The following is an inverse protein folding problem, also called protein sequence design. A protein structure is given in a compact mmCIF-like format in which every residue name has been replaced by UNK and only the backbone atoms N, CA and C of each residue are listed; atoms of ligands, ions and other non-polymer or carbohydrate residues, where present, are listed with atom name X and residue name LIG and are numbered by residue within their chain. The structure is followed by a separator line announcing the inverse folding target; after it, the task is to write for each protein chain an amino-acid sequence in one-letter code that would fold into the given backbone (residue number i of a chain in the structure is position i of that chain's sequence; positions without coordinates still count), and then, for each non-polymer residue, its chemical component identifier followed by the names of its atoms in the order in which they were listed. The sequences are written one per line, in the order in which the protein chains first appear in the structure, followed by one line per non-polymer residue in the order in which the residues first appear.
data_IF_407945462026
#
_entry.id   IF_407945462026
#
_cell.length_a   1.000
_cell.length_b   1.000
_cell.length_c   1.000
_cell.angle_alpha   90.00
_cell.angle_beta   90.00
_cell.angle_gamma   90.00
#
_symmetry.space_group_name_H-M   'P 1'
#
loop_
_entity.id
_entity.type
_entity.pdbx_description
1 polymer ?
#
# COMPACT_ATOMS: atom_id res chain seq x y z
N UNK A 1 28.82 -27.42 -13.43
CA UNK A 1 28.02 -27.01 -13.37
C UNK A 1 27.67 -25.46 -13.74
N UNK A 2 27.46 -24.98 -14.78
CA UNK A 2 26.88 -23.60 -14.68
C UNK A 2 26.26 -22.69 -13.51
N UNK A 3 26.99 -21.98 -12.68
CA UNK A 3 26.25 -20.90 -11.51
C UNK A 3 24.74 -20.63 -12.32
N UNK A 4 23.76 -20.78 -11.48
CA UNK A 4 22.69 -19.78 -11.56
C UNK A 4 22.68 -18.51 -11.78
N UNK A 5 22.29 -17.83 -12.58
CA UNK A 5 22.56 -16.36 -12.33
C UNK A 5 21.42 -15.78 -11.66
N UNK A 6 21.52 -14.61 -10.72
CA UNK A 6 21.21 -14.44 -9.70
C UNK A 6 19.99 -12.73 -9.43
N UNK A 7 19.32 -12.49 -9.37
CA UNK A 7 19.13 -11.17 -8.79
C UNK A 7 18.83 -11.01 -7.85
N UNK A 8 19.52 -9.64 -6.85
CA UNK A 8 18.90 -9.81 -5.34
C UNK A 8 19.10 -8.19 -5.09
N UNK A 9 17.99 -8.39 -4.54
CA UNK A 9 16.81 -7.27 -4.21
C UNK A 9 17.12 -6.45 -2.90
N UNK A 10 17.48 -5.41 -2.49
CA UNK A 10 17.74 -5.12 -1.25
C UNK A 10 16.49 -4.66 -0.48
N UNK A 11 16.36 -5.29 0.78
CA UNK A 11 14.78 -4.85 1.55
C UNK A 11 15.17 -3.95 2.00
N UNK A 12 14.25 -2.36 2.10
CA UNK A 12 14.65 -1.60 2.93
C UNK A 12 13.11 -0.42 3.45
N UNK A 13 13.06 0.01 4.42
CA UNK A 13 11.69 0.98 4.38
C UNK A 13 10.84 0.04 5.54
N UNK A 14 9.42 0.26 5.25
CA UNK A 14 8.24 0.17 5.88
C UNK A 14 7.51 -0.86 5.17
N UNK A 15 6.52 -2.03 5.41
CA UNK A 15 5.62 -2.57 4.44
C UNK A 15 5.58 -2.55 3.08
N UNK A 16 5.05 -0.54 2.91
CA UNK A 16 4.81 -0.61 1.11
C UNK A 16 5.77 0.12 0.35
N UNK A 17 7.18 0.24 1.09
CA UNK A 17 8.38 0.24 0.42
C UNK A 17 8.96 -1.04 -0.26
N UNK A 18 9.39 -1.67 0.83
CA UNK A 18 8.91 -3.62 0.52
C UNK A 18 8.27 -3.75 -0.32
N UNK A 19 7.16 -3.77 -0.58
CA UNK A 19 6.29 -4.30 -1.98
C UNK A 19 6.65 -3.40 -3.02
N UNK A 20 7.21 -2.37 -2.91
CA UNK A 20 7.87 -2.05 -4.29
C UNK A 20 8.87 -2.33 -4.76
N UNK A 21 9.85 -2.85 -3.71
CA UNK A 21 10.99 -3.55 -4.10
C UNK A 21 10.91 -4.63 -4.59
N UNK A 22 10.05 -5.81 -3.73
CA UNK A 22 9.98 -6.82 -4.01
C UNK A 22 9.10 -7.35 -5.85
N UNK A 23 8.40 -6.32 -5.80
CA UNK A 23 7.56 -6.49 -7.18
C UNK A 23 8.62 -6.08 -8.37
N UNK A 24 9.44 -5.12 -8.28
CA UNK A 24 10.37 -4.62 -9.42
C UNK A 24 11.16 -5.77 -9.62
N UNK A 25 12.15 -6.56 -8.32
CA UNK A 25 13.00 -7.81 -8.53
C UNK A 25 11.98 -8.65 -9.20
N UNK A 26 10.91 -8.63 -8.54
CA UNK A 26 9.77 -9.79 -9.22
C UNK A 26 9.88 -9.81 -10.85
N UNK A 27 9.31 -8.52 -10.86
CA UNK A 27 9.35 -8.26 -12.34
C UNK A 27 10.61 -8.54 -13.20
N UNK A 28 11.53 -7.86 -13.21
CA UNK A 28 13.06 -8.02 -13.80
C UNK A 28 13.31 -9.29 -13.62
N UNK A 29 13.17 -9.95 -12.42
CA UNK A 29 13.48 -11.66 -12.97
C UNK A 29 12.73 -12.59 -13.90
N UNK A 30 11.38 -12.05 -13.55
CA UNK A 30 10.67 -12.72 -14.88
C UNK A 30 11.39 -12.25 -16.28
N UNK A 31 11.27 -10.82 -16.18
CA UNK A 31 12.05 -10.44 -18.08
C UNK A 31 13.00 -10.83 -18.13
N UNK A 32 14.29 -11.32 -17.06
CA UNK A 32 15.17 -11.78 -17.14
C UNK A 32 15.73 -12.94 -17.34
N UNK A 33 15.00 -13.69 -16.80
CA UNK A 33 14.76 -15.31 -16.62
C UNK A 33 15.70 -15.66 -15.71
N UNK A 34 15.86 -15.04 -14.52
CA UNK A 34 17.38 -15.15 -13.61
C UNK A 34 16.30 -15.32 -12.21
N UNK A 35 17.07 -16.38 -11.07
CA UNK A 35 16.64 -16.31 -10.09
C UNK A 35 16.30 -14.94 -9.09
N UNK A 36 15.40 -15.44 -8.37
CA UNK A 36 15.32 -14.30 -7.68
C UNK A 36 15.47 -14.18 -5.90
N UNK A 37 16.25 -13.57 -5.48
CA UNK A 37 16.56 -13.86 -4.09
C UNK A 37 16.44 -12.40 -3.50
N UNK A 38 15.94 -12.03 -2.54
CA UNK A 38 16.17 -11.01 -1.51
C UNK A 38 17.02 -10.88 -0.37
N UNK A 39 17.57 -9.77 0.07
CA UNK A 39 18.96 -9.33 0.88
C UNK A 39 17.83 -8.92 2.10
N UNK A 40 17.93 -8.45 2.77
CA UNK A 40 17.88 -8.11 4.37
C UNK A 40 18.78 -7.94 5.50
N UNK A 41 19.38 -7.02 5.57
CA UNK A 41 20.30 -6.87 6.58
C UNK A 41 20.18 -6.92 8.07
N UNK A 42 20.27 -7.78 9.02
CA UNK A 42 19.41 -8.50 9.86
C UNK A 42 20.02 -6.68 10.99
N UNK A 43 20.85 -6.36 10.91
CA UNK A 43 21.08 -4.73 11.68
C UNK A 43 20.62 -3.88 10.83
N UNK A 44 20.49 -3.20 10.02
CA UNK A 44 19.95 -2.01 8.94
C UNK A 44 18.53 -2.42 8.77
N UNK A 45 17.87 -3.28 8.08
CA UNK A 45 16.45 -3.43 8.13
C UNK A 45 15.79 -3.70 9.53
N UNK A 46 15.25 -2.69 9.46
CA UNK A 46 13.53 -2.81 10.18
C UNK A 46 12.64 -1.80 9.96
N UNK A 47 11.51 -2.24 10.11
CA UNK A 47 10.15 -0.99 10.12
C UNK A 47 10.39 -0.16 11.49
N UNK A 48 9.58 0.69 10.94
CA UNK A 48 9.21 1.67 12.08
C UNK A 48 9.36 1.28 13.57
N UNK A 49 8.68 0.00 13.58
CA UNK A 49 8.04 -0.65 15.42
C UNK A 49 9.68 -1.73 15.58
N UNK A 50 10.48 -1.55 14.68
CA UNK A 50 11.97 -2.54 14.63
C UNK A 50 11.60 -3.75 14.29
N UNK A 51 10.90 -4.22 13.45
CA UNK A 51 10.32 -5.61 13.30
C UNK A 51 11.10 -5.89 11.92
N UNK A 52 11.55 -7.14 12.12
CA UNK A 52 12.56 -8.11 10.89
C UNK A 52 11.19 -8.31 9.68
N UNK A 53 12.07 -8.48 7.99
CA UNK A 53 10.89 -8.60 7.38
C UNK A 53 10.21 -10.51 7.17
N UNK A 54 10.90 -10.98 8.31
CA UNK A 54 10.18 -12.06 8.64
C UNK A 54 8.48 -12.39 9.33
N UNK A 55 8.66 -11.17 9.87
CA UNK A 55 7.26 -10.72 10.46
C UNK A 55 6.22 -10.68 9.25
N UNK A 56 6.11 -10.37 8.01
CA UNK A 56 5.37 -10.64 7.29
C UNK A 56 4.82 -11.41 6.93
N UNK A 57 4.47 -12.35 6.42
CA UNK A 57 3.86 -13.56 6.53
C UNK A 57 3.33 -13.60 4.83
N UNK A 58 3.13 -12.43 4.26
CA UNK A 58 2.79 -12.35 2.67
C UNK A 58 4.04 -12.28 2.00
N UNK A 59 5.01 -12.71 1.96
CA UNK A 59 6.69 -13.00 1.58
C UNK A 59 6.41 -14.04 1.73
N UNK A 60 5.95 -14.94 2.42
CA UNK A 60 6.45 -16.22 2.34
C UNK A 60 6.85 -17.27 1.30
N UNK A 61 5.95 -17.10 -0.05
CA UNK A 61 6.14 -17.33 -1.12
C UNK A 61 8.06 -17.37 -1.70
N UNK A 62 8.49 -16.11 -1.14
CA UNK A 62 9.70 -15.46 -1.41
C UNK A 62 10.82 -15.94 -0.74
N UNK A 63 12.03 -15.97 -1.45
CA UNK A 63 12.99 -16.48 -1.18
C UNK A 63 14.11 -15.14 -0.19
N UNK A 64 13.96 -14.60 1.28
CA UNK A 64 14.55 -13.48 1.82
C UNK A 64 15.69 -14.50 2.21
N UNK A 65 16.91 -13.60 2.33
CA UNK A 65 18.29 -14.27 3.02
C UNK A 65 18.40 -13.02 3.99
N UNK A 66 18.07 -13.39 5.25
CA UNK A 66 18.50 -12.23 6.54
C UNK A 66 19.72 -13.00 7.19
N UNK A 67 20.94 -13.60 6.31
CA UNK A 67 22.16 -14.09 6.76
C UNK A 67 23.24 -12.96 6.42
N UNK A 68 24.15 -12.72 6.74
CA UNK A 68 25.33 -11.87 6.22
C UNK A 68 25.81 -12.14 4.74
N UNK A 69 25.25 -13.03 3.97
CA UNK A 69 25.84 -13.77 2.69
C UNK A 69 25.51 -13.11 1.73
N UNK A 70 25.56 -11.84 1.48
CA UNK A 70 25.54 -10.94 0.12
C UNK A 70 26.16 -11.39 -1.05
N UNK A 71 26.09 -11.98 -1.75
CA UNK A 71 26.71 -12.29 -3.23
C UNK A 71 27.18 -10.76 -3.36
N UNK A 72 28.92 -10.95 -4.01
CA UNK A 72 29.18 -9.83 -4.59
C UNK A 72 28.62 -9.92 -6.08
N UNK A 73 28.08 -9.05 -6.27
CA UNK A 73 27.92 -8.31 -8.20
C UNK A 73 27.91 -7.20 -8.23
N UNK A 74 27.42 -6.58 -9.47
CA UNK A 74 27.04 -5.27 -9.91
C UNK A 74 25.54 -5.00 -9.60
N UNK A 75 26.29 -3.53 -8.80
CA UNK A 75 24.76 -3.20 -8.62
C UNK A 75 24.30 -2.28 -9.10
N UNK A 76 22.76 -2.16 -9.43
CA UNK A 76 22.44 -0.82 -9.85
C UNK A 76 21.91 -0.35 -8.97
N UNK A 77 22.41 1.07 -8.52
CA UNK A 77 21.26 2.15 -7.74
C UNK A 77 20.20 2.97 -8.28
N UNK A 78 19.63 2.69 -8.08
CA UNK A 78 18.07 3.77 -8.29
C UNK A 78 18.45 5.39 -8.33
N UNK A 79 18.61 6.36 -9.24
CA UNK A 79 18.77 7.31 -9.11
C UNK A 79 18.37 8.78 -8.42
N UNK A 80 16.90 7.76 -9.12
CA UNK A 80 16.06 8.78 -8.55
C UNK A 80 14.67 8.13 -8.42
N UNK A 81 13.62 9.42 -7.73
CA UNK A 81 12.51 8.80 -7.69
C UNK A 81 11.15 8.88 -8.59
N UNK A 82 11.91 8.30 -9.71
CA UNK A 82 10.88 8.26 -10.37
C UNK A 82 10.83 7.21 -11.76
N UNK A 83 10.07 6.87 -12.93
CA UNK A 83 10.32 5.46 -13.25
C UNK A 83 11.94 5.47 -14.56
N UNK A 84 12.46 5.00 -14.73
CA UNK A 84 13.45 4.75 -15.66
C UNK A 84 14.02 3.78 -15.71
N UNK A 85 14.64 3.10 -17.26
CA UNK A 85 15.56 1.97 -17.56
C UNK A 85 15.48 1.01 -16.58
N UNK A 86 15.47 -0.07 -15.80
CA UNK A 86 16.60 -0.65 -14.76
C UNK A 86 16.41 -2.15 -16.11
N UNK A 87 18.91 -2.21 -16.31
CA UNK A 87 19.06 -3.32 -16.99
C UNK A 87 20.09 -3.74 -15.78
N UNK A 88 19.47 -5.30 -15.83
CA UNK A 88 20.35 -6.30 -15.03
C UNK A 88 21.75 -7.11 -16.32
N UNK A 89 22.90 -7.38 -15.42
CA UNK A 89 23.33 -8.04 -16.73
C UNK A 89 23.39 -9.53 -16.37
N UNK A 90 22.91 -10.38 -17.51
CA UNK A 90 22.79 -11.59 -17.75
C UNK A 90 24.01 -12.56 -16.88
N UNK A 91 24.66 -12.12 -17.50
CA UNK A 91 25.97 -13.11 -16.99
C UNK A 91 26.47 -13.23 -16.23
N UNK A 92 26.27 -12.28 -15.27
CA UNK A 92 27.08 -12.08 -13.38
C UNK A 92 25.76 -11.89 -12.82
N UNK A 93 26.07 -11.92 -11.40
CA UNK A 93 24.94 -11.58 -10.33
C UNK A 93 24.69 -9.98 -10.35
N UNK A 94 23.25 -9.70 -10.40
CA UNK A 94 23.38 -8.36 -10.23
C UNK A 94 22.24 -8.10 -8.98
N UNK A 95 22.50 -7.32 -8.39
CA UNK A 95 21.87 -6.34 -6.83
C UNK A 95 21.21 -5.26 -7.66
N UNK A 96 20.20 -5.13 -6.66
CA UNK A 96 19.60 -3.67 -7.23
C UNK A 96 19.63 -3.46 -5.60
N UNK A 97 19.66 -1.52 -6.21
CA UNK A 97 19.33 -1.12 -4.33
C UNK A 97 18.67 0.74 -4.84
N UNK A 98 16.91 0.32 -4.34
CA UNK A 98 16.50 1.38 -4.47
C UNK A 98 14.82 1.19 -4.94
N UNK A 99 14.01 2.27 -3.74
CA UNK A 99 12.56 2.56 -3.49
C UNK A 99 11.60 2.09 -4.66
N UNK A 100 12.02 2.27 -5.82
CA UNK A 100 11.54 1.71 -7.17
C UNK A 100 10.18 2.17 -6.94
N UNK A 101 9.55 3.13 -6.43
CA UNK A 101 8.01 3.41 -6.65
C UNK A 101 7.43 3.98 -7.45
N UNK A 102 7.40 3.19 -8.45
CA UNK A 102 6.60 3.25 -9.76
C UNK A 102 6.08 1.96 -10.10
N UNK A 103 4.46 2.26 -10.22
CA UNK A 103 4.05 0.73 -10.83
C UNK A 103 4.43 0.27 -12.42
N UNK A 104 5.04 1.36 -12.98
CA UNK A 104 5.41 1.27 -14.15
C UNK A 104 6.82 -0.14 -14.07
N UNK A 105 7.48 -0.19 -13.11
CA UNK A 105 8.23 -1.11 -13.19
C UNK A 105 7.73 -2.83 -13.50
N UNK A 106 6.77 -2.72 -12.71
CA UNK A 106 6.13 -4.37 -12.60
C UNK A 106 4.59 -4.48 -13.03
N UNK A 107 3.76 -3.26 -13.54
CA UNK A 107 2.04 -3.56 -14.16
C UNK A 107 2.19 -4.38 -15.32
N UNK A 108 3.55 -4.79 -15.71
CA UNK A 108 3.46 -5.82 -17.00
C UNK A 108 3.11 -7.40 -16.07
N UNK A 109 3.20 -7.48 -14.78
CA UNK A 109 3.67 -8.46 -14.12
C UNK A 109 2.33 -8.97 -13.06
N UNK A 110 1.68 -8.31 -12.75
CA UNK A 110 0.99 -7.51 -12.02
C UNK A 110 -0.06 -8.98 -11.62
N UNK A 111 -0.80 -9.71 -12.26
CA UNK A 111 -0.97 -10.57 -11.92
C UNK A 111 -0.12 -11.71 -11.24
N UNK A 112 0.43 -12.02 -12.30
CA UNK A 112 1.41 -13.10 -11.28
C UNK A 112 2.10 -12.62 -9.90
N UNK A 113 2.23 -11.56 -10.14
CA UNK A 113 2.80 -11.03 -8.40
C UNK A 113 1.79 -10.85 -7.21
N UNK A 114 1.14 -10.42 -7.77
CA UNK A 114 -0.26 -10.45 -6.71
C UNK A 114 -0.84 -12.58 -6.36
N UNK A 115 -0.78 -13.58 -6.83
CA UNK A 115 -0.40 -14.50 -6.76
C UNK A 115 0.38 -15.16 -5.92
N UNK A 116 1.51 -14.51 -5.89
CA UNK A 116 2.57 -15.09 -5.33
C UNK A 116 2.13 -14.47 -3.51
N UNK A 117 1.51 -13.25 -3.43
CA UNK A 117 1.36 -13.37 -2.14
C UNK A 117 0.23 -13.96 -1.03
N UNK A 118 1.20 -13.95 0.03
CA UNK A 118 -0.07 -14.95 0.39
C UNK A 118 -0.44 -13.83 2.07
N UNK A 119 -2.03 -14.28 1.20
CA UNK A 119 -3.01 -13.46 2.89
C UNK A 119 -3.94 -14.50 3.46
N UNK A 120 -2.91 -13.89 4.86
CA UNK A 120 -3.31 -15.01 6.45
C UNK A 120 -4.38 -14.66 7.10
N UNK A 121 -4.96 -13.21 6.37
CA UNK A 121 -6.09 -12.81 7.20
C UNK A 121 -7.28 -12.95 6.62
N UNK A 122 -7.59 -13.59 5.21
CA UNK A 122 -8.56 -13.89 4.35
C UNK A 122 -9.78 -13.96 5.32
N UNK A 123 -9.68 -14.67 6.20
CA UNK A 123 -11.28 -15.44 6.77
C UNK A 123 -11.75 -14.01 7.67
N UNK A 124 -10.80 -13.70 8.74
CA UNK A 124 -10.63 -12.49 9.47
C UNK A 124 -11.13 -11.52 8.64
N UNK A 125 -10.40 -10.61 7.91
CA UNK A 125 -11.22 -9.87 7.22
C UNK A 125 -12.71 -9.86 6.59
N UNK A 126 -13.03 -11.52 5.87
CA UNK A 126 -13.91 -11.31 5.61
C UNK A 126 -15.54 -11.12 6.84
N UNK A 127 -15.05 -11.48 7.60
CA UNK A 127 -15.42 -11.46 9.02
C UNK A 127 -15.62 -9.97 9.67
N UNK A 128 -14.76 -9.44 9.65
CA UNK A 128 -15.27 -8.08 10.07
C UNK A 128 -15.73 -7.31 9.02
N UNK A 129 -15.51 -7.13 7.93
CA UNK A 129 -16.60 -7.00 6.92
C UNK A 129 -18.04 -6.65 7.28
N UNK A 130 -18.17 -8.33 7.90
CA UNK A 130 -19.57 -8.46 8.08
C UNK A 130 -20.27 -8.18 9.25
N UNK A 131 -19.18 -7.87 9.75
CA UNK A 131 -19.58 -7.49 11.53
C UNK A 131 -20.01 -5.97 11.28
N UNK A 132 -19.25 -5.13 10.25
CA UNK A 132 -19.37 -3.61 10.08
C UNK A 132 -20.74 -3.82 9.28
N UNK A 133 -20.73 -4.27 8.17
CA UNK A 133 -22.66 -4.32 7.93
C UNK A 133 -23.69 -5.10 8.70
N UNK A 134 -23.46 -5.78 9.40
CA UNK A 134 -24.17 -5.92 10.82
C UNK A 134 -24.47 -4.70 11.51
N UNK A 135 -23.43 -4.38 12.28
CA UNK A 135 -23.57 -3.18 12.49
C UNK A 135 -24.42 -1.37 12.09
N UNK A 136 -24.25 -1.70 10.86
CA UNK A 136 -25.03 -0.71 9.94
C UNK A 136 -26.29 -1.15 9.96
N UNK A 137 -27.07 -2.26 9.57
CA UNK A 137 -28.21 -2.78 10.00
C UNK A 137 -29.00 -2.37 10.88
N UNK A 138 -28.36 -2.52 12.11
CA UNK A 138 -28.38 -2.53 13.57
C UNK A 138 -28.98 -1.04 13.91
N UNK A 139 -28.14 -0.04 13.58
CA UNK A 139 -28.13 1.19 14.19
C UNK A 139 -28.98 1.73 13.31
N UNK A 140 -29.53 0.87 12.07
CA UNK A 140 -30.24 1.52 11.17
C UNK A 140 -31.99 1.09 11.61
N UNK A 141 -31.70 0.45 12.78
CA UNK A 141 -33.22 -0.47 13.16
C UNK A 141 -33.44 -1.41 12.37
N UNK A 142 -32.95 -2.37 11.19
CA UNK A 142 -33.05 -2.88 10.52
C UNK A 142 -33.50 -4.23 10.93
N UNK A 143 -33.61 -5.24 10.49
CA UNK A 143 -33.48 -6.98 10.45
C UNK A 143 -32.40 -7.19 10.09
N UNK A 144 -31.85 -7.94 10.80
CA UNK A 144 -30.30 -8.63 10.84
C UNK A 144 -30.38 -10.07 10.16
N UNK A 145 -31.49 -10.68 9.85
CA UNK A 145 -31.81 -11.76 8.77
C UNK A 145 -33.24 -12.04 8.10
N UNK A 146 -32.85 -11.78 6.95
CA UNK A 146 -31.69 -10.97 5.88
C UNK A 146 -31.47 -10.06 6.29
N UNK A 147 -30.04 -9.51 5.83
CA UNK A 147 -30.45 -7.64 5.81
C UNK A 147 -30.90 -7.56 4.59
N UNK A 148 -31.07 -6.16 4.51
CA UNK A 148 -32.13 -5.15 4.25
C UNK A 148 -31.61 -5.04 2.31
N UNK A 149 -31.94 -5.40 1.24
CA UNK A 149 -31.38 -4.84 0.10
C UNK A 149 -30.91 -4.07 0.10
N UNK A 150 -30.94 -2.84 0.63
CA UNK A 150 -30.53 -1.73 0.83
C UNK A 150 -28.98 -1.66 1.91
N UNK A 151 -29.04 -2.54 2.41
CA UNK A 151 -27.76 -2.77 3.17
C UNK A 151 -27.02 -3.54 2.39
N UNK A 152 -27.42 -4.77 1.71
CA UNK A 152 -26.71 -5.08 0.87
C UNK A 152 -25.82 -4.43 -0.60
N UNK A 153 -26.42 -3.15 -0.72
CA UNK A 153 -25.73 -2.21 -1.91
C UNK A 153 -24.95 -0.91 -1.20
N UNK A 154 -24.40 -1.65 0.18
CA UNK A 154 -23.64 -0.69 0.99
C UNK A 154 -22.02 -1.13 0.62
N UNK A 155 -21.03 -0.08 0.11
CA UNK A 155 -19.92 -0.15 -0.46
C UNK A 155 -19.15 0.24 0.48
N UNK A 156 -17.77 -0.64 0.93
CA UNK A 156 -16.47 -0.35 1.80
C UNK A 156 -15.55 0.35 0.84
N UNK A 157 -15.08 1.83 1.96
CA UNK A 157 -14.64 2.48 1.16
C UNK A 157 -13.55 2.79 2.37
N UNK A 158 -11.89 2.18 2.22
CA UNK A 158 -11.19 2.69 2.93
C UNK A 158 -10.86 4.07 2.84
N UNK A 159 -10.27 4.67 4.39
CA UNK A 159 -9.82 6.44 4.29
C UNK A 159 -8.23 5.60 4.73
N UNK A 160 -7.11 6.07 4.66
CA UNK A 160 -5.59 6.05 4.97
C UNK A 160 -5.45 7.38 5.74
N UNK A 161 -4.91 7.68 6.82
CA UNK A 161 -4.87 8.93 7.31
C UNK A 161 -3.26 8.85 8.03
N UNK A 162 -2.03 9.84 7.55
CA UNK A 162 -0.88 9.82 7.83
C UNK A 162 -0.05 10.76 8.52
N UNK A 163 0.40 10.28 9.60
CA UNK A 163 0.72 11.47 10.64
C UNK A 163 2.06 11.77 10.83
N UNK A 164 2.16 10.69 11.81
CA UNK A 164 3.17 10.55 13.06
C UNK A 164 4.66 11.09 12.43
N UNK A 165 4.68 10.18 11.70
CA UNK A 165 6.72 10.34 11.21
C UNK A 165 6.40 11.55 10.21
N UNK A 166 5.50 11.72 9.23
CA UNK A 166 4.91 12.98 8.26
C UNK A 166 5.07 14.35 9.33
N UNK A 167 4.54 14.52 10.40
CA UNK A 167 4.45 15.87 11.52
C UNK A 167 5.72 16.07 11.57
N UNK A 168 6.74 15.13 11.99
CA UNK A 168 8.26 15.58 11.93
C UNK A 168 9.26 15.46 11.13
N UNK A 169 8.65 15.25 9.90
CA UNK A 169 9.70 15.64 8.82
C UNK A 169 9.03 16.01 7.42
N UNK A 170 7.63 17.49 7.78
CA UNK A 170 6.95 18.00 7.07
C UNK A 170 7.71 19.03 6.06
N UNK A 171 8.71 18.90 5.98
CA UNK A 171 9.82 19.70 4.65
C UNK A 171 9.95 18.35 3.80
N UNK A 172 9.83 17.11 4.12
CA UNK A 172 10.20 15.64 3.27
C UNK A 172 8.87 15.61 2.50
N UNK A 173 8.20 14.83 3.74
CA UNK A 173 7.06 14.31 3.30
C UNK A 173 5.55 15.34 3.72
N UNK A 174 4.89 15.28 2.87
CA UNK A 174 3.93 16.20 2.49
C UNK A 174 2.67 15.90 3.31
N UNK A 175 2.24 16.70 4.23
CA UNK A 175 1.36 16.16 5.28
C UNK A 175 -0.01 16.41 4.70
N UNK A 176 -1.39 15.84 4.52
CA UNK A 176 -2.40 16.15 3.92
C UNK A 176 -3.13 16.66 5.23
N UNK A 177 -3.64 17.65 4.83
CA UNK A 177 -5.01 18.14 5.49
C UNK A 177 -6.31 17.83 5.29
N UNK A 178 -7.21 18.20 5.76
CA UNK A 178 -8.71 17.79 6.26
C UNK A 178 -9.15 18.36 4.79
N UNK A 179 -8.58 19.51 4.50
CA UNK A 179 -9.64 19.76 2.93
C UNK A 179 -9.40 18.59 1.47
N UNK A 180 -8.34 18.06 1.89
CA UNK A 180 -7.99 16.60 0.90
C UNK A 180 -8.52 15.68 1.34
N UNK A 181 -9.40 15.20 2.53
CA UNK A 181 -10.09 14.08 2.99
C UNK A 181 -11.28 14.70 2.40
N UNK A 182 -12.15 16.00 3.07
CA UNK A 182 -12.94 16.13 3.12
C UNK A 182 -13.60 16.44 1.24
N UNK A 183 -12.29 16.73 0.18
CA UNK A 183 -13.18 16.71 -1.33
C UNK A 183 -12.77 14.99 -1.77
N UNK A 184 -11.96 14.57 -0.85
CA UNK A 184 -11.88 12.97 -0.96
C UNK A 184 -13.11 12.12 -1.01
N UNK A 185 -13.68 12.46 -0.11
CA UNK A 185 -15.05 11.76 0.65
C UNK A 185 -15.81 12.15 0.55
N UNK A 186 -16.13 13.31 -0.65
CA UNK A 186 -17.03 14.03 -1.34
C UNK A 186 -17.93 13.22 -2.53
N UNK A 187 -16.81 12.64 -2.80
CA UNK A 187 -16.71 11.29 -4.30
C UNK A 187 -17.89 10.13 -3.75
N UNK A 188 -18.13 9.50 -2.50
CA UNK A 188 -18.63 8.83 -2.15
C UNK A 188 -20.29 9.03 -1.76
N UNK A 189 -20.99 8.72 -1.94
CA UNK A 189 -22.60 9.40 -1.09
C UNK A 189 -22.28 8.09 -0.35
N UNK A 190 -22.71 9.31 1.25
CA UNK A 190 -22.57 8.54 2.28
C UNK A 190 -23.98 7.64 2.99
N UNK A 191 -24.98 7.45 2.66
CA UNK A 191 -25.90 6.83 2.36
C UNK A 191 -25.64 5.27 2.02
N UNK A 192 -24.43 5.22 1.19
CA UNK A 192 -24.07 3.86 0.07
C UNK A 192 -22.92 3.66 1.00
N UNK A 193 -22.33 4.06 1.40
CA UNK A 193 -20.97 3.96 1.93
C UNK A 193 -21.07 3.74 3.58
N UNK A 194 -19.78 2.58 3.38
CA UNK A 194 -19.00 2.25 4.85
C UNK A 194 -17.82 2.79 4.83
N UNK A 195 -17.26 3.80 5.99
CA UNK A 195 -15.94 4.00 5.83
C UNK A 195 -15.36 3.25 6.55
N UNK A 196 -14.03 2.96 6.58
CA UNK A 196 -13.44 2.13 7.51
C UNK A 196 -12.02 3.05 7.35
N UNK A 197 -11.42 3.75 8.17
CA UNK A 197 -10.49 4.43 8.81
C UNK A 197 -9.62 4.28 9.37
N UNK A 198 -8.12 3.82 8.41
CA UNK A 198 -7.52 3.61 9.28
C UNK A 198 -5.60 4.77 9.62
N UNK A 199 -5.39 4.92 10.51
CA UNK A 199 -4.36 5.93 10.85
C UNK A 199 -3.44 4.88 12.09
N UNK A 200 -2.16 6.07 11.98
CA UNK A 200 -0.80 5.94 12.60
C UNK A 200 -0.96 6.82 13.74
N UNK A 201 -2.11 7.77 13.79
CA UNK A 201 -2.55 8.84 14.33
C UNK A 201 -4.42 8.33 14.59
N UNK A 202 -4.55 7.25 15.90
CA UNK A 202 -5.98 7.31 16.35
C UNK A 202 -6.41 8.42 16.97
N UNK A 203 -5.80 9.12 17.49
CA UNK A 203 -6.38 9.78 18.71
C UNK A 203 -6.54 11.13 17.80
N UNK A 204 -5.89 11.69 16.41
CA UNK A 204 -6.21 12.45 15.92
C UNK A 204 -7.81 12.30 15.12
N UNK A 205 -7.85 10.95 14.59
CA UNK A 205 -8.99 10.90 13.73
C UNK A 205 -10.06 10.41 14.77
N UNK A 206 -9.76 10.14 15.75
CA UNK A 206 -11.07 10.57 17.25
C UNK A 206 -11.58 11.67 17.15
N UNK A 207 -10.68 13.03 17.12
CA UNK A 207 -11.25 14.01 17.53
C UNK A 207 -11.31 14.65 16.33
N UNK A 208 -11.09 14.91 15.09
CA UNK A 208 -11.50 15.14 14.23
C UNK A 208 -12.73 15.07 13.57
N UNK A 209 -13.19 16.70 13.48
CA UNK A 209 -15.19 16.75 12.84
C UNK A 209 -15.48 15.95 11.70
N UNK A 210 -14.59 16.27 10.75
CA UNK A 210 -14.48 16.02 9.45
C UNK A 210 -15.00 14.43 9.42
N UNK A 211 -14.08 13.50 10.03
CA UNK A 211 -14.34 11.87 10.05
C UNK A 211 -15.48 11.60 11.37
N UNK A 212 -15.18 12.29 12.69
CA UNK A 212 -16.58 12.17 13.37
C UNK A 212 -18.34 12.52 12.63
N UNK A 213 -18.37 13.10 11.67
CA UNK A 213 -19.41 13.60 11.28
C UNK A 213 -20.13 12.90 10.00
N UNK A 214 -18.79 11.44 9.58
CA UNK A 214 -19.61 10.16 8.81
C UNK A 214 -20.70 9.35 9.22
N UNK A 215 -21.79 9.36 8.28
CA UNK A 215 -22.94 8.46 8.63
C UNK A 215 -22.23 6.88 9.54
N UNK A 216 -21.86 6.10 8.21
CA UNK A 216 -21.58 4.71 8.49
C UNK A 216 -19.79 4.83 8.47
N UNK A 217 -19.29 5.26 9.71
CA UNK A 217 -17.75 4.82 9.88
C UNK A 217 -17.23 4.01 11.06
N UNK A 218 -16.18 3.29 10.74
CA UNK A 218 -15.22 2.46 11.88
C UNK A 218 -14.23 2.81 11.55
N UNK A 219 -13.52 3.37 13.17
CA UNK A 219 -12.13 3.78 13.13
C UNK A 219 -11.85 2.51 13.51
N UNK A 220 -10.91 1.66 12.23
CA UNK A 220 -9.67 0.58 12.82
C UNK A 220 -8.90 0.96 13.85
N UNK A 221 -8.92 0.58 15.12
CA UNK A 221 -7.88 0.30 16.04
C UNK A 221 -6.72 -0.48 16.15
N UNK A 222 -7.23 -1.60 15.10
CA UNK A 222 -6.32 -3.02 15.60
C UNK A 222 -4.58 -2.39 14.69
N UNK A 223 -3.81 -2.92 15.40
CA UNK A 223 -2.24 -2.59 15.35
C UNK A 223 -1.41 -3.21 14.52
N UNK A 224 -1.78 -4.22 14.02
CA UNK A 224 -1.31 -5.50 12.91
C UNK A 224 -1.48 -4.48 11.50
N UNK A 225 -0.07 -4.56 10.66
CA UNK A 225 0.13 -3.64 9.81
C UNK A 225 -0.62 -4.37 8.45
N UNK A 226 0.15 -5.53 8.92
CA UNK A 226 -0.28 -6.65 7.80
C UNK A 226 -1.27 -7.01 7.66
N UNK A 227 -2.48 -6.93 8.86
CA UNK A 227 -4.08 -7.11 8.81
C UNK A 227 -4.47 -6.03 8.40
N UNK A 228 -4.00 -4.65 8.55
CA UNK A 228 -5.13 -3.36 8.50
C UNK A 228 -4.58 -3.52 6.96
N UNK A 229 -3.46 -3.88 6.22
CA UNK A 229 -3.09 -3.66 4.68
C UNK A 229 -4.42 -4.67 4.26
N UNK A 230 -4.43 -5.89 4.42
CA UNK A 230 -5.00 -6.57 3.75
C UNK A 230 -6.81 -6.26 3.71
N UNK A 231 -7.28 -5.95 5.07
CA UNK A 231 -8.37 -5.50 5.17
C UNK A 231 -8.97 -3.92 4.52
N UNK A 232 -7.68 -3.18 4.28
CA UNK A 232 -7.61 -2.02 3.54
C UNK A 232 -8.25 -2.42 1.69
N UNK A 233 -6.88 -3.62 1.64
CA UNK A 233 -7.06 -3.88 0.44
C UNK A 233 -8.46 -4.92 -0.54
N UNK A 234 -9.46 -5.31 0.68
CA UNK A 234 -10.51 -5.88 0.60
C UNK A 234 -11.88 -4.90 0.37
N UNK A 235 -11.45 -3.51 0.96
CA UNK A 235 -12.65 -2.55 0.54
C UNK A 235 -12.97 -2.53 -0.92
N UNK A 236 -14.00 -1.74 -0.94
CA UNK A 236 -14.70 -1.48 -2.88
C UNK A 236 -13.88 -0.67 -3.41
N UNK A 237 -13.08 0.93 -2.82
CA UNK A 237 -13.13 1.48 -2.78
C UNK A 237 -12.17 2.07 -2.03
N UNK A 238 -10.69 3.28 -2.33
CA UNK A 238 -9.64 3.40 -1.51
C UNK A 238 -9.87 5.21 -1.91
N UNK A 239 -9.63 5.57 -0.24
CA UNK A 239 -8.92 7.37 -0.65
C UNK A 239 -7.59 6.76 0.33
N UNK A 240 -6.47 7.47 -0.31
CA UNK A 240 -5.21 6.97 -0.06
C UNK A 240 -4.16 8.14 0.23
N UNK A 241 -3.80 7.66 1.34
CA UNK A 241 -2.52 8.89 1.85
C UNK A 241 -1.36 8.77 0.40
N UNK A 242 -0.58 9.96 0.32
CA UNK A 242 0.60 10.26 0.09
C UNK A 242 1.60 8.76 0.64
N UNK A 243 1.46 7.67 0.60
CA UNK A 243 1.82 6.63 1.58
C UNK A 243 1.76 5.30 1.11
N UNK A 244 3.25 4.95 0.30
CA UNK A 244 3.47 3.35 -0.12
C UNK A 244 2.81 2.47 -0.09
N UNK A 245 2.17 2.39 1.39
CA UNK A 245 1.29 1.25 2.25
C UNK A 245 0.00 1.28 1.67
N UNK A 246 -0.60 2.72 1.77
CA UNK A 246 -2.25 2.08 1.30
C UNK A 246 -2.31 2.64 -0.25
N UNK A 247 -1.20 2.76 -1.15
CA UNK A 247 -0.87 3.20 -2.31
C UNK A 247 -0.90 1.32 -2.53
N UNK A 248 -0.24 0.52 -2.06
CA UNK A 248 -0.10 -0.79 -2.23
C UNK A 248 -1.76 -1.33 -2.03
N UNK A 249 -2.29 -1.39 -1.35
CA UNK A 249 -3.89 -1.31 -0.50
C UNK A 249 -4.41 -1.28 -1.63
N UNK A 250 -4.90 -0.39 -2.35
CA UNK A 250 -5.34 0.14 -3.43
C UNK A 250 -4.71 -0.44 -4.50
N UNK A 251 -3.95 -0.82 -4.89
CA UNK A 251 -3.47 -1.35 -6.39
C UNK A 251 -3.94 -2.83 -6.27
N UNK A 252 -3.41 -3.19 -5.15
CA UNK A 252 -3.68 -4.51 -5.13
C UNK A 252 -5.48 -5.79 -4.94
N UNK A 253 -6.23 -4.25 -4.64
CA UNK A 253 -7.30 -4.47 -4.72
C UNK A 253 -8.24 -4.95 -5.79
N UNK A 254 -8.97 -6.07 -5.92
CA UNK A 254 -9.37 -6.85 -7.10
C UNK A 254 -10.71 -6.29 -7.87
N UNK A 255 -11.48 -5.27 -6.50
CA UNK A 255 -12.67 -5.20 -7.41
C UNK A 255 -12.27 -3.93 -9.03
N UNK A 256 -12.96 -4.35 -9.61
CA UNK A 256 -12.75 -4.04 -11.39
C UNK A 256 -13.26 -2.27 -11.40
N UNK A 257 -14.43 -2.15 -10.41
CA UNK A 257 -15.31 -1.12 -10.48
C UNK A 257 -14.72 0.35 -9.10
N UNK A 258 -13.40 0.05 -8.50
CA UNK A 258 -12.76 0.35 -7.52
C UNK A 258 -12.71 1.85 -7.91
N UNK A 259 -12.58 3.01 -7.07
CA UNK A 259 -12.41 4.46 -7.33
C UNK A 259 -11.78 4.76 -6.33
N UNK A 260 -10.30 4.66 -6.67
CA UNK A 260 -9.02 5.34 -5.89
C UNK A 260 -9.03 6.55 -6.03
N UNK A 261 -8.96 7.49 -5.29
CA UNK A 261 -8.71 8.66 -4.56
C UNK A 261 -7.68 9.34 -4.06
N UNK A 262 -6.54 9.89 -4.32
CA UNK A 262 -5.25 10.17 -4.59
C UNK A 262 -4.78 11.47 -4.69
N UNK A 263 -3.82 11.95 -3.59
CA UNK A 263 -3.62 13.00 -3.65
C UNK A 263 -2.97 13.87 -5.17
N UNK A 264 -2.97 14.36 -5.35
CA UNK A 264 -1.65 15.38 -6.29
C UNK A 264 -0.38 15.20 -6.23
N UNK A 265 -0.15 15.59 -4.89
CA UNK A 265 1.63 15.60 -4.46
C UNK A 265 1.81 14.78 -3.27
N UNK A 266 2.65 14.08 -3.62
CA UNK A 266 3.55 12.76 -2.84
C UNK A 266 4.79 12.61 -2.01
N UNK A 267 5.41 13.92 -2.28
CA UNK A 267 6.30 15.18 -1.12
C UNK A 267 6.59 15.90 -1.11
N UNK A 268 6.53 16.51 0.01
CA UNK A 268 7.33 18.07 0.22
C UNK A 268 8.08 18.92 -0.34
N UNK A 269 8.63 19.94 0.04
CA UNK A 269 9.79 20.88 -0.83
C UNK A 269 10.58 20.17 -0.65
N UNK A 270 11.19 19.64 0.11
CA UNK A 270 13.00 19.03 0.30
C UNK A 270 12.72 17.94 -0.03
N UNK A 271 11.45 17.13 -0.36
CA UNK A 271 11.54 15.33 -0.53
C UNK A 271 12.08 15.55 -2.37
N UNK A 272 12.79 14.35 -2.01
CA UNK A 272 13.09 13.70 -3.66
C UNK A 272 12.01 14.28 -5.16
N UNK A 273 12.76 14.59 -6.22
CA UNK A 273 12.59 14.73 -7.34
C UNK A 273 11.63 13.87 -7.90
N UNK A 274 10.32 13.41 -7.93
CA UNK A 274 8.98 12.82 -8.89
C UNK A 274 8.51 13.41 -9.98
N UNK A 275 7.52 12.50 -10.16
CA UNK A 275 6.75 12.55 -11.28
C UNK A 275 5.72 11.43 -10.73
N UNK A 276 4.15 12.68 -10.60
CA UNK A 276 3.46 12.44 -9.87
C UNK A 276 2.30 10.73 -10.86
N UNK A 277 2.71 10.81 -12.11
CA UNK A 277 2.36 9.57 -13.11
C UNK A 277 3.02 8.61 -13.01
N UNK A 278 4.09 8.30 -12.73
CA UNK A 278 5.01 7.31 -12.37
C UNK A 278 4.36 6.64 -11.53
N UNK A 279 3.79 7.23 -9.95
CA UNK A 279 3.30 6.68 -9.18
C UNK A 279 1.81 6.04 -9.14
N UNK A 280 1.05 7.60 -9.23
CA UNK A 280 -0.48 7.07 -9.38
C UNK A 280 -0.50 6.81 -11.12
N UNK A 281 -1.29 5.55 -10.96
CA UNK A 281 -1.84 5.08 -12.30
C UNK A 281 -3.20 6.14 -13.17
N UNK A 282 -2.70 6.07 -14.31
CA UNK A 282 -3.70 6.32 -15.07
C UNK A 282 -4.68 5.91 -16.04
N UNK A 283 -5.59 5.40 -15.03
CA UNK A 283 -6.64 4.56 -15.80
C UNK A 283 -7.97 5.42 -15.29
N UNK A 284 -9.00 4.77 -15.08
CA UNK A 284 -10.99 5.30 -15.28
C UNK A 284 -10.83 5.16 -13.70
N UNK A 285 -9.79 4.30 -12.70
CA UNK A 285 -10.11 3.55 -11.57
C UNK A 285 -9.16 4.59 -10.61
N UNK A 286 -8.54 5.78 -10.84
CA UNK A 286 -7.86 6.72 -10.02
C UNK A 286 -8.03 8.19 -10.33
N UNK A 287 -8.68 8.80 -9.31
CA UNK A 287 -8.55 10.18 -9.29
C UNK A 287 -8.10 11.41 -8.34
N UNK A 288 -7.04 12.19 -8.77
CA UNK A 288 -6.24 12.80 -7.87
C UNK A 288 -7.57 14.20 -7.74
N UNK A 289 -6.93 14.41 -6.63
CA UNK A 289 -7.89 15.69 -5.81
C UNK A 289 -6.41 16.43 -5.72
N UNK A 290 -7.30 17.65 -5.63
CA UNK A 290 -5.93 18.71 -5.34
C UNK A 290 -5.23 19.19 -4.37
N UNK A 291 -4.01 19.15 -4.17
CA UNK A 291 -3.35 19.38 -2.69
C UNK A 291 -2.88 20.78 -3.07
N UNK A 292 -3.17 21.74 -1.88
CA UNK A 292 -2.75 22.85 -1.92
C UNK A 292 -1.55 22.95 -1.29
N UNK A 293 -0.38 23.95 -1.72
CA UNK A 293 0.93 23.94 -0.54
C UNK A 293 0.69 25.71 0.11
N UNK A 294 0.15 24.55 1.77
CA UNK A 294 -0.05 26.41 2.20
C UNK A 294 1.73 26.29 3.25
#
# INVERSE_FOLDING_TARGET
MQEEKELTGHLMGGLGNVMFIVATCFALSKKYKVKLRFYCHPNLWRDAKRRSMQYYKMFENFEIDCANNRKSGITFREPYFFYDSVTIDRRNHSCIYGYFQSYKYFNAYKSEFIKMLNNPYKDEVDHELTERLKQVAYNNSESLSPPSKKIQELEFVSIHVRRTDYLALSDIHLNLDTAYYEEAISNFPQEKSVFLIFSDDVDFVQKEPLFQNLVNKHIVTNQDDEYCFWLMSACDHNIIANSSYSWWASYINSNPNKLVVSPSKWFGPKGPVYKIRDIIPETKNYKMVFVNNK
#
